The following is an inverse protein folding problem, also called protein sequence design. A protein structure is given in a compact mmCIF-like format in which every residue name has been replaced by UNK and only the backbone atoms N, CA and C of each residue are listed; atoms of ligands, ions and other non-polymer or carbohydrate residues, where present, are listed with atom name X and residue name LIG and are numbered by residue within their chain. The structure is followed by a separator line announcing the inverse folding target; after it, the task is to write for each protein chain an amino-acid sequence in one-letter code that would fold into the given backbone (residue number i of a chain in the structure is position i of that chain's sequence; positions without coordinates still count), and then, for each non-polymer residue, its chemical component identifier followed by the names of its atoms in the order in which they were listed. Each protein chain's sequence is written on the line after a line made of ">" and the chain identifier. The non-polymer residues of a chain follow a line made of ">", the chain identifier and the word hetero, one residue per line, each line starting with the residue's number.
data_IF_614875361263
#
_entry.id   IF_614875361263
#
_cell.length_a   1.000
_cell.length_b   1.000
_cell.length_c   1.000
_cell.angle_alpha   90.00
_cell.angle_beta   90.00
_cell.angle_gamma   90.00
#
_symmetry.space_group_name_H-M   'P 1'
#
loop_
_entity.id
_entity.type
_entity.pdbx_description
1 polymer ?
#
# COMPACT_ATOMS: atom_id res chain seq x y z
N UNK A 1 35.40 -25.22 -46.89
CA UNK A 1 35.20 -24.01 -45.78
C UNK A 1 34.04 -24.15 -45.45
N UNK A 2 33.80 -24.23 -44.49
CA UNK A 2 32.21 -23.53 -43.59
C UNK A 2 31.98 -24.68 -42.14
N UNK A 3 32.26 -24.31 -41.45
CA UNK A 3 32.23 -25.26 -39.73
C UNK A 3 30.67 -24.15 -39.47
N UNK A 4 29.64 -25.19 -39.58
CA UNK A 4 28.37 -25.01 -39.20
C UNK A 4 28.38 -24.93 -37.35
N UNK A 5 28.23 -23.76 -36.27
CA UNK A 5 28.42 -23.52 -35.36
C UNK A 5 26.93 -23.31 -34.83
N UNK A 6 26.10 -24.63 -34.57
CA UNK A 6 24.84 -24.54 -33.86
C UNK A 6 25.09 -24.06 -32.13
N UNK A 7 24.78 -22.80 -32.29
CA UNK A 7 24.69 -22.10 -30.35
C UNK A 7 23.49 -22.73 -29.70
N UNK A 8 23.55 -23.57 -28.74
CA UNK A 8 22.36 -23.88 -28.52
C UNK A 8 22.13 -22.40 -26.81
N UNK A 9 21.07 -21.94 -27.30
CA UNK A 9 20.61 -21.00 -26.76
C UNK A 9 19.25 -22.05 -25.09
N UNK A 10 20.12 -22.58 -23.77
CA UNK A 10 19.50 -22.68 -22.76
C UNK A 10 18.70 -21.37 -22.51
N UNK A 11 17.33 -21.62 -22.86
CA UNK A 11 16.61 -21.02 -21.75
C UNK A 11 16.40 -20.99 -20.33
N UNK A 12 16.88 -20.28 -19.53
CA UNK A 12 16.62 -20.46 -18.18
C UNK A 12 14.94 -20.02 -18.25
N UNK A 13 14.13 -21.09 -17.56
CA UNK A 13 12.93 -21.18 -17.16
C UNK A 13 13.09 -20.10 -15.81
N UNK A 14 12.84 -19.28 -15.02
CA UNK A 14 12.73 -18.55 -14.08
C UNK A 14 11.66 -19.55 -13.33
N UNK A 15 11.39 -20.11 -12.73
CA UNK A 15 10.49 -20.35 -12.01
C UNK A 15 9.70 -19.53 -10.92
N UNK A 16 8.86 -18.46 -11.33
CA UNK A 16 8.26 -17.51 -10.71
C UNK A 16 7.92 -18.35 -9.05
N UNK A 17 8.32 -18.51 -8.46
CA UNK A 17 8.01 -19.08 -7.14
C UNK A 17 7.65 -17.86 -6.39
N UNK A 18 5.93 -17.67 -6.10
CA UNK A 18 5.33 -16.71 -5.80
C UNK A 18 6.15 -16.30 -3.96
N UNK A 19 7.06 -15.45 -4.02
CA UNK A 19 7.61 -15.57 -2.32
C UNK A 19 6.48 -15.34 -1.38
N UNK A 20 6.31 -16.11 -0.17
CA UNK A 20 5.61 -15.78 0.94
C UNK A 20 5.02 -14.51 1.77
N UNK A 21 4.66 -13.71 1.77
CA UNK A 21 4.30 -12.32 2.16
C UNK A 21 5.48 -12.88 3.84
N UNK A 22 6.33 -11.84 4.32
CA UNK A 22 6.59 -11.34 5.48
C UNK A 22 5.57 -11.51 6.48
N UNK A 23 5.89 -12.08 7.44
CA UNK A 23 5.34 -12.48 8.80
C UNK A 23 3.69 -11.65 9.38
N UNK A 24 5.19 -10.24 9.46
CA UNK A 24 4.33 -8.98 9.55
C UNK A 24 3.40 -8.54 8.81
N UNK A 25 3.48 -8.81 7.79
CA UNK A 25 2.48 -8.37 6.68
C UNK A 25 0.98 -9.26 6.51
N UNK A 26 1.75 -10.33 6.61
CA UNK A 26 0.53 -11.49 6.63
C UNK A 26 -0.41 -11.52 7.96
N UNK A 27 0.35 -10.80 9.12
CA UNK A 27 -0.30 -10.72 10.26
C UNK A 27 -1.51 -9.87 10.12
N UNK A 28 -1.31 -8.37 9.50
CA UNK A 28 -2.14 -7.51 8.90
C UNK A 28 -3.10 -8.14 8.49
N UNK A 29 -2.98 -9.09 7.48
CA UNK A 29 -3.83 -9.57 6.32
C UNK A 29 -4.65 -10.33 7.22
N UNK A 30 -4.19 -11.39 7.98
CA UNK A 30 -4.91 -12.36 8.88
C UNK A 30 -6.30 -11.47 9.88
N UNK A 31 -5.77 -10.59 10.51
CA UNK A 31 -6.42 -9.53 11.11
C UNK A 31 -7.63 -8.81 10.45
N UNK A 32 -7.60 -8.16 9.33
CA UNK A 32 -8.87 -8.14 8.42
C UNK A 32 -9.39 -9.18 8.09
N UNK A 33 -8.62 -10.48 8.20
CA UNK A 33 -9.31 -11.73 7.63
C UNK A 33 -10.52 -12.27 8.76
N UNK A 34 -9.90 -11.91 9.73
CA UNK A 34 -10.71 -12.24 11.58
C UNK A 34 -11.67 -11.37 11.31
N UNK A 35 -12.06 -10.12 11.11
CA UNK A 35 -12.71 -9.02 11.37
C UNK A 35 -14.18 -9.34 10.33
N UNK A 36 -13.89 -9.55 8.89
CA UNK A 36 -14.50 -10.18 7.97
C UNK A 36 -15.33 -11.33 8.64
N UNK A 37 -14.38 -12.22 9.13
CA UNK A 37 -15.09 -13.71 9.12
C UNK A 37 -15.93 -13.35 10.50
N UNK A 38 -16.19 -12.57 11.51
CA UNK A 38 -16.28 -12.30 12.74
C UNK A 38 -17.58 -11.85 12.33
N UNK A 39 -18.01 -10.76 11.66
CA UNK A 39 -18.98 -10.52 10.64
C UNK A 39 -20.44 -11.13 9.90
N UNK A 40 -19.42 -12.53 9.83
CA UNK A 40 -20.07 -13.40 9.08
C UNK A 40 -19.70 -13.84 7.12
N UNK A 41 -18.71 -12.78 7.12
CA UNK A 41 -18.15 -12.56 5.84
C UNK A 41 -16.91 -13.19 5.49
N UNK A 42 -17.07 -13.44 3.68
CA UNK A 42 -16.20 -14.08 3.22
C UNK A 42 -14.62 -13.29 2.80
N UNK A 43 -13.36 -13.35 3.39
CA UNK A 43 -12.14 -12.28 3.35
C UNK A 43 -11.65 -12.42 1.56
N UNK A 44 -11.38 -11.53 0.81
CA UNK A 44 -9.90 -11.66 0.04
C UNK A 44 -9.29 -10.71 -0.16
N UNK A 45 -7.95 -10.61 -0.37
CA UNK A 45 -7.19 -9.57 -0.36
C UNK A 45 -5.92 -9.44 -1.85
N UNK A 46 -7.17 -10.66 -2.64
CA UNK A 46 -5.96 -10.87 -4.17
C UNK A 46 -5.67 -9.09 -4.93
N UNK A 47 -6.36 -8.32 -4.10
CA UNK A 47 -5.75 -6.80 -5.05
C UNK A 47 -5.21 -5.93 -4.20
N UNK A 48 -5.19 -6.59 -2.57
CA UNK A 48 -4.62 -5.40 -1.64
C UNK A 48 -3.28 -5.50 -1.34
N UNK A 49 -2.57 -6.18 -1.66
CA UNK A 49 -1.13 -6.46 -1.87
C UNK A 49 -0.09 -5.65 -2.69
N UNK A 50 0.57 -4.70 -3.15
CA UNK A 50 1.80 -4.10 -3.82
C UNK A 50 3.13 -4.67 -3.44
N UNK A 51 3.48 -4.87 -4.27
CA UNK A 51 5.30 -5.35 -3.37
C UNK A 51 6.21 -4.62 -5.17
N UNK A 52 6.46 -3.81 -3.82
CA UNK A 52 7.55 -2.95 -4.60
C UNK A 52 8.90 -2.09 -3.66
N UNK A 53 10.17 -1.89 -4.07
CA UNK A 53 10.87 -0.90 -3.07
C UNK A 53 10.58 0.85 -3.33
N UNK A 54 9.89 1.34 -2.54
CA UNK A 54 9.32 2.58 -2.60
C UNK A 54 11.09 3.48 -1.68
N UNK A 55 11.28 2.46 -0.95
CA UNK A 55 12.57 3.78 -0.22
C UNK A 55 13.45 3.45 -1.17
N UNK A 56 14.33 2.49 -2.17
CA UNK A 56 15.00 2.84 -2.31
C UNK A 56 16.36 1.74 -2.17
N UNK A 57 16.47 1.26 -0.83
CA UNK A 57 16.97 0.30 -0.69
C UNK A 57 17.32 -0.90 -1.27
N UNK A 58 16.71 -1.32 -2.20
CA UNK A 58 16.89 -2.45 -2.96
C UNK A 58 16.66 -3.90 -2.17
N UNK A 59 15.26 -3.66 -1.44
CA UNK A 59 14.75 -4.67 -0.93
C UNK A 59 13.33 -4.42 -1.14
N UNK A 60 12.26 -5.41 -1.02
CA UNK A 60 10.88 -5.07 -1.50
C UNK A 60 10.30 -4.60 -0.47
N UNK A 61 9.99 -3.38 -0.33
CA UNK A 61 8.46 -3.43 0.59
C UNK A 61 7.20 -3.78 0.51
N UNK A 62 6.53 -3.17 0.93
CA UNK A 62 4.97 -3.89 1.03
C UNK A 62 4.17 -3.28 1.25
N UNK A 63 3.21 -2.46 0.26
CA UNK A 63 1.79 -1.55 0.62
C UNK A 63 0.26 -2.85 0.52
N UNK A 64 -0.04 -2.85 2.02
CA UNK A 64 -1.63 -3.08 2.27
C UNK A 64 -2.57 -2.15 2.15
N UNK A 65 -3.16 -2.20 1.26
CA UNK A 65 -4.59 -1.36 1.13
C UNK A 65 -5.61 -2.24 1.49
N UNK A 66 -6.37 -1.77 2.86
CA UNK A 66 -7.56 -2.70 3.19
C UNK A 66 -8.54 -2.10 2.59
N UNK A 67 -8.64 -0.90 1.83
CA UNK A 67 -9.32 -0.36 0.77
C UNK A 67 -9.65 -1.21 -0.21
N UNK A 68 -9.00 -2.52 -1.00
CA UNK A 68 -8.97 -3.12 -1.82
C UNK A 68 -9.20 -4.59 -1.42
N UNK A 69 -9.48 -4.92 0.16
CA UNK A 69 -9.88 -6.07 -0.01
C UNK A 69 -11.23 -6.12 -0.19
N UNK A 70 -12.11 -7.51 0.02
CA UNK A 70 -13.42 -7.60 -0.61
C UNK A 70 -13.65 -8.67 1.16
N UNK A 71 -14.73 -8.03 2.00
CA UNK A 71 -15.63 -9.04 2.71
C UNK A 71 -16.91 -9.17 2.25
N UNK A 72 -17.23 -10.46 1.29
CA UNK A 72 -18.20 -10.69 0.94
C UNK A 72 -19.18 -11.11 1.99
N UNK A 73 -20.64 -10.11 2.26
CA UNK A 73 -21.38 -10.94 3.38
C UNK A 73 -20.97 -10.43 4.39
N UNK A 74 -19.97 -9.81 4.89
CA UNK A 74 -19.71 -9.14 6.07
C UNK A 74 -19.71 -7.73 6.35
N UNK A 75 -19.29 -7.10 7.21
CA UNK A 75 -19.09 -5.78 7.35
C UNK A 75 -17.91 -5.05 6.95
N UNK A 76 -18.06 -3.90 6.28
CA UNK A 76 -16.95 -3.03 5.65
C UNK A 76 -16.00 -2.55 6.57
N UNK A 77 -14.67 -3.33 6.26
CA UNK A 77 -13.11 -3.04 7.30
C UNK A 77 -13.09 -1.48 7.63
N UNK A 78 -13.65 -0.67 6.34
CA UNK A 78 -13.46 0.81 6.76
C UNK A 78 -14.23 1.39 7.75
N UNK A 79 -13.23 2.81 8.19
CA UNK A 79 -14.10 3.76 8.90
C UNK A 79 -14.35 5.12 8.46
N UNK A 80 -14.48 5.59 9.33
CA UNK A 80 -14.71 7.22 9.07
C UNK A 80 -13.82 7.80 8.82
N UNK A 81 -12.28 7.44 9.10
CA UNK A 81 -11.29 7.75 8.31
C UNK A 81 -10.92 7.29 7.35
N UNK A 82 -11.36 6.43 6.27
CA UNK A 82 -11.12 5.60 5.52
C UNK A 82 -11.01 4.09 5.92
N UNK A 83 -10.22 3.66 4.73
CA UNK A 83 -9.52 1.95 5.17
C UNK A 83 -7.59 2.54 5.26
N UNK A 84 -7.07 1.95 6.02
CA UNK A 84 -5.73 1.54 6.68
C UNK A 84 -4.89 1.45 5.34
N UNK A 85 -3.81 2.38 5.28
CA UNK A 85 -3.26 1.71 3.85
C UNK A 85 -1.86 1.57 5.25
N UNK A 86 -1.54 0.35 4.73
CA UNK A 86 0.14 0.38 5.71
C UNK A 86 1.22 -0.02 4.95
N UNK A 87 2.00 0.65 5.11
CA UNK A 87 3.75 0.37 4.39
C UNK A 87 4.49 -0.47 5.23
N UNK A 88 4.62 -1.58 4.67
CA UNK A 88 6.10 -2.50 5.10
C UNK A 88 7.21 -2.30 4.97
N UNK A 89 8.37 -1.68 5.41
CA UNK A 89 9.50 -1.67 4.56
C UNK A 89 10.37 -3.10 4.70
N UNK A 90 10.37 -3.77 3.89
CA UNK A 90 11.54 -4.31 3.48
C UNK A 90 13.22 -4.44 4.04
N UNK A 91 13.83 -5.57 4.42
CA UNK A 91 15.09 -6.06 5.65
C UNK A 91 15.60 -7.04 5.01
N UNK A 92 17.25 -6.73 4.96
CA UNK A 92 18.11 -7.47 4.57
C UNK A 92 17.85 -9.21 4.66
N UNK A 93 17.32 -9.72 5.93
CA UNK A 93 17.15 -10.76 6.51
C UNK A 93 15.84 -11.66 5.83
N UNK A 94 15.48 -10.47 4.62
CA UNK A 94 13.82 -11.16 4.17
C UNK A 94 13.13 -10.57 5.12
N UNK A 95 13.06 -10.27 6.17
CA UNK A 95 11.68 -9.60 7.23
C UNK A 95 11.10 -8.10 6.44
N UNK A 96 9.86 -7.93 7.29
CA UNK A 96 9.79 -6.23 6.94
C UNK A 96 9.27 -5.42 7.95
N UNK A 97 9.33 -4.29 8.45
CA UNK A 97 8.74 -3.78 9.31
C UNK A 97 7.59 -2.31 9.19
N UNK A 98 6.56 -2.80 10.13
CA UNK A 98 5.76 -1.68 9.74
C UNK A 98 6.27 -0.33 9.61
N UNK A 99 6.28 0.50 8.77
CA UNK A 99 7.07 2.34 8.10
C UNK A 99 6.14 3.06 8.22
N UNK A 100 4.97 2.69 8.09
CA UNK A 100 3.71 3.68 7.97
C UNK A 100 2.46 3.02 7.70
N UNK A 101 1.49 3.61 8.76
CA UNK A 101 -0.32 3.44 8.71
C UNK A 101 -0.86 4.49 8.93
N UNK A 102 -1.90 4.60 7.88
CA UNK A 102 -2.95 5.58 8.36
C UNK A 102 -4.34 5.50 7.34
N UNK A 103 -5.48 5.85 7.33
CA UNK A 103 -6.71 5.83 7.25
C UNK A 103 -6.65 6.67 5.70
N UNK A 104 -7.08 5.82 4.72
CA UNK A 104 -7.30 6.32 3.67
C UNK A 104 -8.63 6.11 2.54
N UNK A 105 -8.80 7.20 1.49
CA UNK A 105 -9.51 6.95 0.33
C UNK A 105 -9.34 6.03 -0.22
N UNK A 106 -8.01 5.91 -0.42
CA UNK A 106 -7.14 4.56 -1.67
C UNK A 106 -5.80 5.01 -1.43
N UNK A 107 -4.79 4.14 -2.05
CA UNK A 107 -3.39 4.68 -2.09
C UNK A 107 -3.25 4.35 -3.86
N UNK A 108 -2.64 5.04 -4.27
CA UNK A 108 -1.94 5.16 -5.91
C UNK A 108 -0.60 5.17 -6.34
N UNK A 109 0.20 4.53 -7.02
CA UNK A 109 1.94 5.17 -7.52
C UNK A 109 1.45 5.85 -8.82
N UNK A 110 2.03 7.25 -8.27
CA UNK A 110 2.07 8.16 -9.68
C UNK A 110 3.57 8.39 -9.37
N UNK A 111 4.39 8.44 -10.24
CA UNK A 111 5.92 8.38 -11.28
C UNK A 111 6.97 8.02 -9.80
N UNK A 112 6.46 7.10 -9.47
CA UNK A 112 7.39 6.28 -8.35
C UNK A 112 7.38 6.69 -6.97
N UNK A 113 6.17 7.61 -6.58
CA UNK A 113 6.18 7.70 -5.38
C UNK A 113 4.44 7.23 -5.03
N UNK A 114 4.36 7.08 -3.74
CA UNK A 114 2.98 6.27 -3.46
C UNK A 114 2.26 7.65 -2.66
N UNK A 115 1.30 7.76 -3.47
CA UNK A 115 0.14 9.07 -2.93
C UNK A 115 -0.99 8.13 -2.16
N UNK A 116 -1.71 8.81 -1.01
CA UNK A 116 -2.88 8.52 -0.66
C UNK A 116 -4.19 9.48 -0.37
N UNK A 117 -4.67 9.20 -0.50
CA UNK A 117 -6.00 9.94 -0.71
C UNK A 117 -6.81 10.07 0.67
N UNK A 118 -6.35 11.36 1.36
CA UNK A 118 -7.13 11.91 2.53
C UNK A 118 -7.57 13.09 2.51
N UNK A 119 -7.88 13.57 3.74
CA UNK A 119 -8.83 14.62 3.96
C UNK A 119 -8.90 15.83 5.07
N UNK A 120 -9.10 17.08 5.01
CA UNK A 120 -9.24 17.92 6.37
C UNK A 120 -7.86 17.85 6.62
N UNK A 121 -7.23 18.13 7.98
CA UNK A 121 -5.86 18.85 8.69
C UNK A 121 -4.90 18.18 7.51
N UNK A 122 -5.04 16.99 6.95
CA UNK A 122 -3.93 15.92 6.18
C UNK A 122 -3.79 17.43 5.04
N UNK A 123 -4.92 17.83 4.40
CA UNK A 123 -4.95 18.68 3.41
C UNK A 123 -4.00 20.21 3.58
N UNK A 124 -3.71 20.32 5.24
CA UNK A 124 -3.72 21.54 5.64
C UNK A 124 -4.98 22.90 5.68
N UNK A 125 -6.28 21.62 6.08
CA UNK A 125 -7.32 22.60 6.26
C UNK A 125 -7.17 22.71 7.49
N UNK A 126 -8.04 24.08 8.43
CA UNK A 126 -8.00 24.20 9.67
C UNK A 126 -9.50 23.26 9.87
N UNK A 127 -9.32 22.20 10.17
CA UNK A 127 -10.63 21.23 10.91
C UNK A 127 -11.57 22.12 12.20
N UNK A 128 -10.94 23.09 12.85
CA UNK A 128 -11.85 23.21 13.73
C UNK A 128 -13.27 23.75 13.92
N UNK A 129 -14.82 22.90 14.56
CA UNK A 129 -15.20 23.31 14.56
C UNK A 129 -16.19 23.10 13.16
N UNK A 130 -15.40 21.83 12.68
CA UNK A 130 -15.80 21.10 10.89
C UNK A 130 -15.66 19.62 11.32
N UNK A 131 -17.70 19.41 10.49
CA UNK A 131 -17.61 17.76 10.70
C UNK A 131 -16.83 17.13 8.94
N UNK A 132 -16.97 15.97 9.80
CA UNK A 132 -15.97 15.72 8.52
C UNK A 132 -16.58 15.16 7.06
N UNK A 133 -17.70 16.33 6.70
CA UNK A 133 -18.34 16.10 5.30
C UNK A 133 -17.78 17.43 4.79
N UNK A 134 -17.29 18.20 5.51
CA UNK A 134 -16.80 19.47 5.44
C UNK A 134 -15.60 19.69 4.95
N UNK A 135 -15.19 18.34 5.18
CA UNK A 135 -13.29 18.56 5.07
C UNK A 135 -12.90 17.94 3.53
N UNK A 136 -11.84 19.23 3.21
CA UNK A 136 -11.51 19.29 1.69
C UNK A 136 -10.68 17.65 1.50
N UNK A 137 -10.87 16.90 0.29
CA UNK A 137 -9.71 15.98 0.05
C UNK A 137 -8.78 16.57 -1.14
N UNK A 138 -7.67 15.79 -0.66
CA UNK A 138 -6.58 16.38 -1.76
C UNK A 138 -5.92 14.71 -1.98
N UNK A 139 -4.69 14.52 -2.31
CA UNK A 139 -3.96 13.23 -2.22
C UNK A 139 -2.42 14.01 -2.31
N UNK A 140 -1.89 12.36 -0.97
CA UNK A 140 -0.51 12.91 -0.42
C UNK A 140 0.27 12.33 -0.79
N UNK A 141 1.79 12.46 -1.38
CA UNK A 141 2.74 11.56 -1.78
C UNK A 141 3.56 11.42 -0.37
N UNK A 142 3.79 9.90 0.07
CA UNK A 142 4.86 9.74 0.78
C UNK A 142 6.21 9.80 0.34
N UNK A 143 7.21 10.01 1.89
CA UNK A 143 8.70 10.51 1.64
C UNK A 143 8.98 9.36 2.55
N UNK A 144 10.49 9.16 2.37
CA UNK A 144 11.11 8.26 3.41
C UNK A 144 11.70 8.98 4.17
N UNK A 145 11.42 8.82 5.36
CA UNK A 145 12.77 9.74 6.60
C UNK A 145 13.87 8.62 7.06
N UNK A 146 14.78 8.48 6.00
CA UNK A 146 16.23 7.30 6.27
C UNK A 146 16.52 7.55 7.69
N UNK A 147 16.56 8.43 8.57
CA UNK A 147 16.97 8.60 9.71
C UNK A 147 15.95 8.54 10.94
N UNK A 148 14.59 8.07 10.19
CA UNK A 148 13.56 7.54 11.66
C UNK A 148 13.55 5.81 11.07
N UNK A 149 13.83 5.49 9.40
CA UNK A 149 13.64 4.56 8.77
C UNK A 149 11.72 3.92 8.73
N UNK A 150 11.27 4.91 8.64
CA UNK A 150 9.59 4.85 8.66
C UNK A 150 9.12 6.25 7.10
N UNK A 151 8.42 5.70 6.63
CA UNK A 151 7.57 6.43 5.44
C UNK A 151 6.63 7.74 6.49
N UNK A 152 6.67 8.76 6.12
CA UNK A 152 6.03 10.05 6.01
C UNK A 152 5.17 10.91 5.08
N UNK A 153 3.60 11.46 5.68
CA UNK A 153 3.39 12.20 4.44
C UNK A 153 4.64 12.89 3.88
N UNK A 154 4.99 13.46 2.45
CA UNK A 154 6.08 14.66 2.29
C UNK A 154 5.00 16.11 2.49
N UNK A 155 5.46 17.12 2.56
CA UNK A 155 4.91 18.38 3.06
C UNK A 155 3.61 18.85 2.59
N UNK A 156 2.48 19.23 2.98
CA UNK A 156 1.09 20.06 2.92
C UNK A 156 1.64 20.59 1.51
N UNK A 157 3.16 21.33 1.14
CA UNK A 157 3.15 21.75 -0.57
C UNK A 157 3.28 20.86 -0.92
N UNK A 158 3.56 20.00 -1.16
CA UNK A 158 3.59 18.73 -2.31
C UNK A 158 2.17 17.93 -2.80
N UNK A 159 1.00 18.46 -1.90
CA UNK A 159 -0.20 17.75 -2.02
C UNK A 159 -0.14 17.77 -3.55
N UNK A 160 -1.64 17.15 -3.82
CA UNK A 160 -2.24 17.47 -5.45
C UNK A 160 -3.48 17.61 -5.10
N UNK A 161 -4.85 18.24 -5.93
CA UNK A 161 -5.85 17.95 -5.98
C UNK A 161 -6.33 16.42 -5.92
N UNK A 162 -7.30 16.52 -5.12
CA UNK A 162 -8.10 15.10 -5.16
C UNK A 162 -8.51 14.69 -7.01
N UNK A 163 -7.95 13.62 -7.61
CA UNK A 163 -8.83 13.17 -8.79
C UNK A 163 -10.10 12.92 -8.31
N UNK A 164 -10.93 13.02 -9.78
CA UNK A 164 -11.91 12.35 -10.08
C UNK A 164 -12.44 11.47 -10.43
N UNK A 165 -11.08 10.29 -11.27
CA UNK A 165 -10.94 9.22 -10.69
C UNK A 165 -10.47 8.34 -9.99
N UNK A 166 -9.78 8.90 -8.70
CA UNK A 166 -9.83 8.37 -7.58
C UNK A 166 -10.97 7.13 -7.12
N UNK A 167 -10.84 6.41 -7.59
CA UNK A 167 -11.83 5.21 -7.25
C UNK A 167 -10.60 4.32 -5.89
N UNK A 168 -11.71 3.70 -5.16
CA UNK A 168 -11.73 2.85 -4.41
C UNK A 168 -10.91 1.50 -5.05
#
# INVERSE_FOLDING_TARGET
>A
MKKLVLAAVLGLAASFVAAKLPVVVQRAVNEDAQNCRSSGGHFSYSKAIQTIDLNGDGYPDYVYDSGETVCAGGADLGGSGGWPVTVFAGQPDGSAKEAFSNGAIGARMINGRLYLGVGGAYCGQNTRGRVRAQYDNCIRPLQWNARRKVFEFAPVSQKRPFPASWER
#
